data_IF_982670532553
#
_entry.id   IF_982670532553
#
_cell.length_a   1.000
_cell.length_b   1.000
_cell.length_c   1.000
_cell.angle_alpha   90.00
_cell.angle_beta   90.00
_cell.angle_gamma   90.00
#
_symmetry.space_group_name_H-M   'P 1'
#
loop_
_entity.id
_entity.type
_entity.pdbx_description
1 polymer ?
#
# COMPACT_ATOMS: atom_id res chain seq x y z
N UNK A 1 -60.51 -5.91 -14.51
CA UNK A 1 -59.40 -5.94 -15.18
C UNK A 1 -58.49 -5.74 -14.47
N UNK A 2 -57.45 -6.22 -14.83
CA UNK A 2 -55.90 -5.96 -14.56
C UNK A 2 -54.74 -5.58 -15.31
N UNK A 3 -54.64 -4.91 -15.89
CA UNK A 3 -53.19 -4.57 -16.15
C UNK A 3 -52.28 -5.10 -15.63
N UNK A 4 -51.08 -5.77 -16.36
CA UNK A 4 -49.97 -6.16 -16.38
C UNK A 4 -48.81 -5.19 -17.33
N UNK A 5 -47.99 -4.40 -16.08
CA UNK A 5 -47.14 -3.84 -16.19
C UNK A 5 -45.46 -4.67 -17.06
N UNK A 6 -45.53 -4.40 -18.39
CA UNK A 6 -44.29 -5.25 -18.61
C UNK A 6 -42.75 -4.18 -18.12
N UNK A 7 -42.26 -4.54 -17.63
CA UNK A 7 -41.16 -3.76 -17.43
C UNK A 7 -39.75 -4.14 -18.87
N UNK A 8 -39.60 -3.40 -19.40
CA UNK A 8 -38.68 -3.84 -20.44
C UNK A 8 -37.14 -3.65 -19.79
N UNK A 9 -36.53 -4.63 -19.93
CA UNK A 9 -35.00 -5.16 -19.52
C UNK A 9 -33.73 -4.49 -20.34
N UNK A 10 -33.42 -3.10 -19.82
CA UNK A 10 -32.38 -2.59 -20.29
C UNK A 10 -31.01 -3.44 -20.16
N UNK A 11 -30.58 -4.60 -21.05
CA UNK A 11 -29.04 -4.84 -20.97
C UNK A 11 -28.03 -3.80 -21.03
N UNK A 12 -27.58 -3.70 -20.50
CA UNK A 12 -26.71 -3.20 -19.72
C UNK A 12 -25.37 -4.07 -19.84
N UNK A 13 -24.71 -4.00 -21.24
CA UNK A 13 -23.50 -4.88 -21.09
C UNK A 13 -22.14 -4.94 -20.15
N UNK A 14 -22.43 -6.01 -18.89
CA UNK A 14 -21.23 -5.78 -17.87
C UNK A 14 -20.07 -6.29 -18.15
N UNK A 15 -18.99 -5.50 -18.57
CA UNK A 15 -17.94 -5.65 -19.05
C UNK A 15 -17.31 -6.80 -18.57
N UNK A 16 -16.87 -7.91 -19.03
CA UNK A 16 -16.03 -9.14 -18.29
C UNK A 16 -14.87 -8.90 -17.79
N UNK A 17 -15.15 -8.40 -16.64
CA UNK A 17 -13.96 -8.06 -15.44
C UNK A 17 -13.07 -9.46 -15.31
N UNK A 18 -11.94 -9.75 -16.10
CA UNK A 18 -10.74 -10.88 -15.67
C UNK A 18 -11.40 -10.67 -14.34
N UNK A 19 -11.81 -11.78 -13.59
CA UNK A 19 -12.07 -12.13 -12.17
C UNK A 19 -10.61 -12.55 -11.52
N UNK A 20 -9.93 -12.32 -10.70
CA UNK A 20 -8.88 -13.04 -10.17
C UNK A 20 -8.50 -14.08 -10.07
N UNK A 21 -7.75 -14.95 -10.31
CA UNK A 21 -7.89 -16.39 -10.20
C UNK A 21 -7.66 -16.64 -8.41
N UNK A 22 -8.68 -16.55 -7.65
CA UNK A 22 -8.80 -16.46 -6.09
C UNK A 22 -8.52 -18.01 -5.45
N UNK A 23 -6.98 -18.02 -5.38
CA UNK A 23 -6.69 -19.30 -4.70
C UNK A 23 -7.62 -19.46 -3.42
N UNK A 24 -8.86 -21.21 -3.72
CA UNK A 24 -9.78 -20.79 -2.70
C UNK A 24 -9.57 -21.02 -1.22
N UNK A 25 -8.04 -21.41 -0.71
CA UNK A 25 -7.76 -21.53 0.40
C UNK A 25 -7.66 -19.97 1.34
N UNK A 26 -7.81 -18.99 0.31
CA UNK A 26 -7.33 -17.37 0.95
C UNK A 26 -8.48 -16.72 0.51
N UNK A 27 -9.50 -17.56 0.06
CA UNK A 27 -10.97 -16.64 -0.19
C UNK A 27 -12.24 -16.44 0.67
N UNK A 28 -11.93 -16.85 2.10
CA UNK A 28 -12.68 -16.91 3.20
C UNK A 28 -13.07 -16.11 4.06
N UNK A 29 -13.19 -14.81 4.28
CA UNK A 29 -13.35 -13.78 5.09
C UNK A 29 -13.51 -14.78 6.43
N UNK A 30 -12.87 -13.73 7.69
CA UNK A 30 -12.35 -14.64 8.89
C UNK A 30 -11.81 -15.58 9.15
N UNK A 31 -11.18 -16.38 8.34
CA UNK A 31 -11.32 -17.71 7.86
C UNK A 31 -9.97 -17.89 9.03
N UNK A 32 -9.52 -18.89 9.68
CA UNK A 32 -8.52 -19.10 10.68
C UNK A 32 -7.02 -19.04 9.89
N UNK A 33 -7.10 -19.98 8.51
CA UNK A 33 -6.16 -20.61 7.77
C UNK A 33 -5.46 -19.48 6.96
N UNK A 34 -6.55 -17.98 6.63
CA UNK A 34 -5.82 -17.03 6.11
C UNK A 34 -5.56 -16.00 7.20
N UNK A 35 -5.90 -15.88 8.88
CA UNK A 35 -5.22 -15.35 9.64
C UNK A 35 -4.09 -15.86 10.02
N UNK A 36 -3.60 -17.54 10.02
CA UNK A 36 -2.94 -17.81 10.22
C UNK A 36 -1.32 -17.64 9.22
N UNK A 37 -1.56 -17.53 7.92
CA UNK A 37 -0.76 -17.05 6.92
C UNK A 37 -0.69 -15.70 6.77
N UNK A 38 -1.43 -14.50 7.46
CA UNK A 38 -0.83 -13.24 7.66
C UNK A 38 0.26 -13.36 8.83
N UNK A 39 0.04 -14.33 9.98
CA UNK A 39 0.95 -14.10 11.07
C UNK A 39 1.95 -14.06 10.41
N UNK A 40 1.91 -16.34 9.70
CA UNK A 40 3.83 -16.72 9.63
C UNK A 40 4.20 -15.56 8.31
N UNK A 41 3.57 -14.55 8.08
CA UNK A 41 3.79 -13.50 6.56
C UNK A 41 4.70 -12.40 7.25
N UNK A 42 4.12 -12.07 9.00
CA UNK A 42 4.84 -10.98 9.45
C UNK A 42 6.42 -11.96 9.84
N UNK A 43 5.76 -12.62 10.60
CA UNK A 43 7.01 -13.48 10.77
C UNK A 43 8.17 -13.52 10.30
N UNK A 44 7.84 -13.63 8.64
CA UNK A 44 9.14 -13.98 7.98
C UNK A 44 9.52 -12.82 7.46
N UNK A 45 8.90 -11.74 7.62
CA UNK A 45 9.67 -10.53 7.66
C UNK A 45 10.24 -9.99 8.23
N UNK A 46 10.15 -10.39 9.75
CA UNK A 46 10.78 -9.94 11.06
C UNK A 46 12.24 -11.00 10.91
N UNK A 47 12.00 -12.21 10.46
CA UNK A 47 13.36 -12.88 10.69
C UNK A 47 14.21 -12.70 9.29
N UNK A 48 13.70 -12.02 8.11
CA UNK A 48 14.63 -11.86 6.96
C UNK A 48 15.03 -10.63 6.72
N UNK A 49 15.24 -9.85 8.07
CA UNK A 49 15.57 -8.28 7.89
C UNK A 49 17.14 -7.84 7.05
N UNK A 50 17.78 -9.01 6.98
CA UNK A 50 18.97 -8.50 5.66
C UNK A 50 18.56 -8.28 4.86
N UNK A 51 17.55 -8.64 4.14
CA UNK A 51 17.20 -8.11 2.44
C UNK A 51 16.80 -6.30 2.77
N UNK A 52 17.17 -5.92 1.58
CA UNK A 52 16.84 -4.71 1.23
C UNK A 52 15.31 -4.51 1.26
N UNK A 53 14.47 -5.30 1.12
CA UNK A 53 13.22 -5.46 0.80
C UNK A 53 12.76 -5.15 2.60
N UNK A 54 13.20 -6.17 3.66
CA UNK A 54 12.66 -6.18 5.07
C UNK A 54 13.31 -5.67 5.83
N UNK A 55 14.51 -4.48 5.58
CA UNK A 55 15.62 -4.15 6.26
C UNK A 55 14.73 -3.05 7.35
N UNK A 56 13.62 -2.28 6.99
CA UNK A 56 12.76 -1.45 7.93
C UNK A 56 12.04 -2.20 8.92
N UNK A 57 12.42 -3.34 8.84
CA UNK A 57 11.74 -4.25 9.87
C UNK A 57 13.09 -5.16 11.14
N UNK A 58 14.26 -4.43 10.66
CA UNK A 58 15.19 -4.86 11.76
C UNK A 58 15.42 -4.91 13.46
N UNK A 59 14.57 -3.54 13.97
CA UNK A 59 14.50 -3.67 15.29
C UNK A 59 12.84 -3.83 15.82
N UNK A 60 11.91 -4.28 14.94
CA UNK A 60 10.78 -4.60 15.22
C UNK A 60 10.28 -6.08 15.86
N UNK A 61 9.50 -6.05 16.69
CA UNK A 61 9.55 -7.50 17.29
C UNK A 61 7.73 -7.33 17.08
N UNK A 62 7.26 -9.24 17.36
CA UNK A 62 5.94 -9.40 17.09
C UNK A 62 5.98 -10.01 18.62
N UNK A 63 4.36 -8.53 19.27
CA UNK A 63 4.20 -8.98 21.03
C UNK A 63 2.86 -9.76 20.94
N UNK A 64 2.28 -10.17 19.86
CA UNK A 64 1.23 -10.44 19.77
C UNK A 64 1.25 -12.24 20.04
N UNK A 65 0.70 -13.08 21.01
CA UNK A 65 0.46 -14.22 20.48
C UNK A 65 0.13 -14.60 19.22
N UNK A 66 0.30 -15.86 18.90
CA UNK A 66 -0.58 -16.61 17.24
C UNK A 66 -2.08 -16.39 18.02
N UNK A 67 -2.44 -17.04 18.89
CA UNK A 67 -3.63 -17.02 19.49
C UNK A 67 -4.64 -15.95 19.27
N UNK A 68 -3.83 -15.03 19.68
CA UNK A 68 -4.75 -13.72 19.92
C UNK A 68 -4.71 -12.65 18.76
N UNK A 69 -3.61 -13.25 17.79
CA UNK A 69 -3.58 -12.63 16.69
C UNK A 69 -4.87 -12.98 15.64
N UNK A 70 -4.93 -14.60 15.65
CA UNK A 70 -5.70 -14.86 15.18
C UNK A 70 -7.44 -14.49 15.54
N UNK A 71 -7.38 -14.02 16.58
CA UNK A 71 -8.88 -14.25 17.49
C UNK A 71 -9.16 -12.75 17.03
N UNK A 72 -8.05 -11.64 16.79
CA UNK A 72 -8.23 -10.26 16.40
C UNK A 72 -8.12 -10.24 14.92
N UNK A 73 -7.78 -11.22 14.43
CA UNK A 73 -7.91 -11.17 12.67
C UNK A 73 -9.24 -11.42 11.80
N UNK A 74 -9.67 -12.69 12.52
CA UNK A 74 -11.07 -13.25 12.73
C UNK A 74 -12.53 -12.13 12.66
N UNK A 75 -11.71 -11.47 13.86
CA UNK A 75 -12.91 -10.57 14.27
C UNK A 75 -13.06 -9.14 13.88
N UNK A 76 -12.41 -9.06 13.11
CA UNK A 76 -11.88 -7.60 12.07
C UNK A 76 -12.03 -7.64 10.28
N UNK A 77 -11.79 -8.66 9.98
CA UNK A 77 -11.33 -9.28 8.67
C UNK A 77 -12.39 -9.00 7.80
N UNK A 78 -12.15 -8.43 6.66
CA UNK A 78 -12.71 -8.09 5.55
C UNK A 78 -12.53 -8.05 4.16
N UNK A 79 -13.11 -8.16 3.20
CA UNK A 79 -12.20 -8.41 1.56
C UNK A 79 -11.16 -7.37 1.55
N UNK A 80 -10.16 -7.75 0.80
CA UNK A 80 -9.16 -7.30 0.27
C UNK A 80 -8.36 -6.56 1.49
N UNK A 81 -8.54 -6.90 2.82
CA UNK A 81 -8.36 -6.61 4.41
C UNK A 81 -6.51 -7.18 4.23
N UNK A 82 -5.63 -6.10 4.63
CA UNK A 82 -4.29 -6.44 4.46
C UNK A 82 -3.79 -5.77 6.08
N UNK A 83 -2.74 -6.47 6.89
CA UNK A 83 -2.53 -5.86 8.42
C UNK A 83 -1.18 -4.83 8.15
N UNK A 84 -1.78 -4.03 8.97
CA UNK A 84 -0.67 -2.43 8.88
C UNK A 84 -0.17 -1.78 10.25
N UNK A 85 1.07 -1.56 10.50
CA UNK A 85 1.00 -1.07 11.80
C UNK A 85 0.87 0.38 11.33
N UNK A 86 -0.22 1.05 12.82
CA UNK A 86 -0.54 1.99 13.11
C UNK A 86 1.17 3.32 13.19
N UNK A 87 1.46 3.09 14.15
CA UNK A 87 3.01 3.69 14.18
C UNK A 87 4.18 2.71 13.56
N UNK A 88 4.81 2.80 12.72
CA UNK A 88 5.46 1.73 11.73
C UNK A 88 6.59 2.12 12.46
N UNK A 89 7.64 2.46 13.28
CA UNK A 89 8.39 2.88 14.09
C UNK A 89 8.32 1.51 15.46
N UNK A 90 6.69 1.52 15.64
CA UNK A 90 6.64 1.03 16.70
C UNK A 90 6.46 -0.90 16.57
N UNK A 91 6.31 -2.12 17.39
CA UNK A 91 6.75 -3.03 17.36
C UNK A 91 5.10 -3.87 16.94
N UNK A 92 4.75 -4.98 16.52
CA UNK A 92 3.33 -5.33 16.41
C UNK A 92 2.50 -5.95 17.19
N UNK A 93 2.28 -4.94 18.49
CA UNK A 93 1.22 -5.55 19.31
C UNK A 93 -0.22 -4.99 18.86
N UNK A 94 -1.31 -5.10 20.03
CA UNK A 94 -3.21 -5.32 19.52
C UNK A 94 -3.09 -3.54 19.36
N UNK A 95 -2.36 -2.93 20.19
CA UNK A 95 -3.08 -1.54 20.00
C UNK A 95 -2.10 -0.90 18.80
N UNK A 96 -1.06 -1.58 17.96
CA UNK A 96 -0.30 -1.00 17.22
C UNK A 96 -0.79 -1.46 15.77
N UNK A 97 -1.48 -2.21 15.77
CA UNK A 97 -2.28 -3.00 14.72
C UNK A 97 -3.61 -2.82 14.08
N UNK A 98 -3.79 -2.48 12.60
CA UNK A 98 -5.34 -2.43 12.57
C UNK A 98 -5.04 -3.07 10.75
N UNK A 99 -6.25 -3.05 10.29
CA UNK A 99 -6.84 -3.92 8.78
C UNK A 99 -6.86 -2.68 8.30
N UNK A 100 -6.07 -2.90 7.05
CA UNK A 100 -6.55 -1.76 6.12
C UNK A 100 -6.55 -2.17 4.55
N UNK A 101 -8.06 -1.45 3.68
CA UNK A 101 -8.05 -2.03 1.97
C UNK A 101 -6.43 -2.25 1.78
N UNK A 102 -5.86 -3.27 1.13
CA UNK A 102 -4.84 -3.14 0.54
C UNK A 102 -3.97 -2.31 -0.32
N UNK A 103 -4.54 -1.93 -1.07
CA UNK A 103 -4.86 -0.42 -1.77
C UNK A 103 -4.59 0.52 -1.15
N UNK A 104 -4.87 0.51 0.14
CA UNK A 104 -4.86 2.01 1.44
C UNK A 104 -3.77 1.59 1.81
N UNK A 105 -2.99 0.45 2.09
CA UNK A 105 -2.08 0.24 2.92
C UNK A 105 -0.87 0.00 1.49
N UNK A 106 -0.74 -0.07 0.46
CA UNK A 106 0.06 0.11 -0.27
C UNK A 106 -0.03 1.35 -0.61
N UNK A 107 -0.44 2.55 -0.14
CA UNK A 107 -0.59 4.03 -0.30
C UNK A 107 -0.34 5.17 0.71
N UNK A 108 -0.11 4.23 1.83
CA UNK A 108 -0.37 4.64 3.34
C UNK A 108 1.03 5.54 3.08
N UNK A 109 2.15 5.03 2.74
CA UNK A 109 3.58 5.85 3.04
C UNK A 109 4.41 5.94 1.73
N UNK A 110 3.14 6.47 0.67
CA UNK A 110 3.41 7.47 -0.65
C UNK A 110 2.95 8.96 0.00
N UNK A 111 4.42 9.35 -0.30
CA UNK A 111 4.16 11.16 0.04
C UNK A 111 2.94 10.92 -1.32
N UNK A 112 1.62 12.01 -0.59
CA UNK A 112 0.71 12.24 -1.35
C UNK A 112 1.33 13.92 -1.43
N UNK A 113 1.06 14.55 -2.43
CA UNK A 113 1.13 16.43 -2.44
C UNK A 113 -0.11 16.42 -2.04
N UNK A 114 -0.23 17.25 -0.70
CA UNK A 114 -1.06 17.53 0.37
C UNK A 114 -1.02 19.17 0.13
N UNK A 115 -2.56 19.94 -0.24
CA UNK A 115 -2.31 21.98 -0.42
C UNK A 115 -1.19 21.90 -1.34
N UNK A 116 -1.22 21.35 -2.66
CA UNK A 116 0.31 22.10 -3.27
C UNK A 116 1.76 22.01 -3.11
N UNK A 117 1.53 21.04 -2.17
CA UNK A 117 3.11 20.44 -1.09
C UNK A 117 3.81 19.62 -1.73
N UNK A 118 4.93 19.11 -2.01
CA UNK A 118 5.11 17.42 -2.02
C UNK A 118 6.53 17.44 -1.50
N UNK A 119 6.98 16.13 -0.64
CA UNK A 119 8.50 15.93 -0.37
C UNK A 119 8.75 15.61 -1.50
N UNK A 120 10.46 15.88 -1.69
CA UNK A 120 11.56 15.46 -2.55
C UNK A 120 11.76 14.29 -2.39
N UNK A 121 12.33 12.90 -2.93
CA UNK A 121 12.46 11.31 -2.57
C UNK A 121 13.93 11.79 -2.09
N UNK A 122 14.60 12.81 -3.28
CA UNK A 122 16.12 12.52 -2.89
C UNK A 122 16.84 13.68 -1.73
N UNK A 123 16.06 15.00 -1.95
CA UNK A 123 16.66 15.59 -0.28
C UNK A 123 15.31 15.82 1.35
N UNK A 124 14.55 15.14 1.05
CA UNK A 124 13.36 14.61 1.49
C UNK A 124 12.81 15.97 1.82
N UNK A 125 13.12 16.49 1.73
CA UNK A 125 12.21 18.48 1.76
C UNK A 125 11.06 18.52 1.33
N UNK A 126 9.78 18.79 1.59
CA UNK A 126 8.51 19.65 1.88
C UNK A 126 8.82 20.60 1.41
N UNK A 127 8.19 20.90 -0.41
CA UNK A 127 8.79 21.68 -1.45
C UNK A 127 7.19 22.23 -1.96
N UNK A 128 6.81 23.57 -2.78
CA UNK A 128 5.88 22.99 -3.32
C UNK A 128 5.99 22.94 -4.74
N UNK A 129 4.75 22.38 -5.73
CA UNK A 129 4.56 21.40 -6.38
C UNK A 129 5.30 22.56 -7.86
N UNK A 130 5.63 23.76 -7.31
CA UNK A 130 6.19 24.63 -8.74
C UNK A 130 7.58 24.27 -8.38
N UNK A 131 8.29 24.20 -7.39
CA UNK A 131 10.22 23.54 -7.35
C UNK A 131 10.32 22.27 -7.86
N UNK A 132 9.20 21.59 -8.59
CA UNK A 132 9.25 19.63 -9.02
C UNK A 132 9.39 19.79 -10.54
N UNK A 133 9.84 19.01 -11.17
CA UNK A 133 10.08 18.87 -12.50
C UNK A 133 8.82 18.45 -13.11
N UNK A 134 8.43 19.31 -14.25
CA UNK A 134 6.82 19.14 -14.36
C UNK A 134 7.15 17.35 -15.51
N UNK A 135 6.35 16.81 -14.93
CA UNK A 135 5.86 15.35 -15.83
C UNK A 135 4.40 15.14 -16.20
N UNK A 136 3.83 15.51 -17.38
CA UNK A 136 2.71 14.99 -17.69
C UNK A 136 2.06 14.23 -17.98
N UNK A 137 2.92 12.81 -17.86
CA UNK A 137 2.33 11.30 -17.95
C UNK A 137 1.90 11.37 -15.94
N UNK A 138 2.08 11.89 -15.23
CA UNK A 138 1.70 11.91 -13.72
C UNK A 138 0.11 12.49 -13.64
N UNK A 139 -0.46 12.00 -12.74
CA UNK A 139 -1.97 12.60 -12.51
C UNK A 139 -1.51 14.07 -11.69
N UNK A 140 -0.79 14.34 -11.15
CA UNK A 140 -0.78 15.72 -10.64
C UNK A 140 0.34 16.34 -11.27
N UNK A 141 0.65 15.91 -12.82
CA UNK A 141 1.50 16.90 -13.32
C UNK A 141 3.08 17.01 -13.25
N UNK A 142 3.44 16.59 -11.90
CA UNK A 142 4.89 16.80 -11.39
C UNK A 142 5.87 15.30 -11.11
N UNK A 143 7.42 15.69 -11.59
CA UNK A 143 7.52 14.30 -10.95
C UNK A 143 7.90 14.30 -8.93
N UNK A 144 8.54 13.51 -8.59
CA UNK A 144 8.91 12.92 -7.43
C UNK A 144 9.86 14.02 -6.89
N UNK A 145 10.42 14.50 -7.79
CA UNK A 145 12.20 15.32 -7.52
C UNK A 145 12.00 16.49 -7.95
N UNK A 146 12.77 17.19 -7.04
CA UNK A 146 12.92 18.49 -6.93
C UNK A 146 13.65 19.15 -8.04
N UNK A 147 13.53 20.28 -8.61
CA UNK A 147 14.17 20.92 -9.56
C UNK A 147 15.73 21.02 -9.91
N UNK A 148 15.87 21.52 -8.66
CA UNK A 148 17.65 21.35 -7.52
C UNK A 148 18.29 20.08 -7.85
N UNK A 149 17.60 19.06 -6.79
CA UNK A 149 18.01 17.79 -7.05
C UNK A 149 18.24 16.93 -8.23
N UNK A 150 17.26 17.63 -9.08
CA UNK A 150 17.39 17.18 -10.91
C UNK A 150 18.45 17.60 -11.34
N UNK A 151 18.74 18.79 -10.78
CA UNK A 151 19.60 19.41 -11.81
C UNK A 151 21.10 18.99 -11.48
N UNK A 152 21.41 18.89 -9.62
CA UNK A 152 22.99 18.03 -8.86
C UNK A 152 22.58 16.48 -10.05
N UNK A 153 21.59 16.14 -10.25
CA UNK A 153 22.08 14.84 -10.45
C UNK A 153 22.35 14.74 -12.25
N UNK A 154 21.63 15.63 -13.08
CA UNK A 154 22.13 15.71 -14.29
C UNK A 154 23.88 16.38 -14.91
N UNK A 155 24.17 17.67 -13.63
CA UNK A 155 25.70 17.55 -13.48
C UNK A 155 26.39 16.15 -13.50
N UNK A 156 26.20 15.81 -12.14
CA UNK A 156 26.67 14.46 -11.97
C UNK A 156 26.75 13.72 -13.12
N UNK A 157 26.21 13.15 -14.39
CA UNK A 157 25.21 12.44 -15.35
C UNK A 157 26.73 12.78 -16.40
N UNK A 158 26.80 13.98 -16.43
CA UNK A 158 27.85 14.88 -17.46
C UNK A 158 29.21 14.82 -17.07
N UNK A 159 29.76 14.64 -15.82
CA UNK A 159 30.86 14.32 -15.15
C UNK A 159 31.24 13.53 -15.79
N UNK A 160 30.13 12.03 -15.26
CA UNK A 160 30.76 10.86 -15.73
C UNK A 160 30.93 10.11 -17.20
N UNK A 161 30.34 11.03 -17.87
CA UNK A 161 30.88 11.24 -19.69
C UNK A 161 31.79 11.16 -20.15
N UNK A 162 32.49 12.52 -19.43
CA UNK A 162 33.94 12.99 -20.14
C UNK A 162 34.71 12.54 -19.48
N UNK A 163 34.88 11.36 -18.68
CA UNK A 163 36.15 10.88 -18.52
C UNK A 163 35.94 9.39 -18.85
#
# INVERSE_FOLDING_TARGET
MKQTVVLEDSGVAVDKMCKPKTDKRYSVIGGKHRAESRYYMILSRLKNTDTKKNSCYKNIKMLISKEDFIKWFMENDFEGASVDRIDKTKDYSLDNIQLLPLEENMRKDKVKAKNGMCQCYVCKEIKPLSLFVTDKRRKNGHATICKECDNKRRKRKVRRKAL
#
